data_IF_792161545530
#
_entry.id   IF_792161545530
#
_cell.length_a   1.000
_cell.length_b   1.000
_cell.length_c   1.000
_cell.angle_alpha   90.00
_cell.angle_beta   90.00
_cell.angle_gamma   90.00
#
_symmetry.space_group_name_H-M   'P 1'
#
loop_
_entity.id
_entity.type
_entity.pdbx_description
1 polymer ?
#
# COMPACT_ATOMS: atom_id res chain seq x y z
N UNK A 1 -38.83 -7.99 -38.95
CA UNK A 1 -38.22 -9.84 -38.52
C UNK A 1 -37.25 -9.30 -37.85
N UNK A 2 -37.08 -9.53 -36.48
CA UNK A 2 -35.88 -9.46 -35.32
C UNK A 2 -34.32 -9.84 -35.59
N UNK A 3 -33.59 -8.82 -35.64
CA UNK A 3 -32.26 -9.51 -35.96
C UNK A 3 -31.36 -8.49 -34.56
N UNK A 4 -31.78 -9.12 -33.19
CA UNK A 4 -30.79 -8.70 -31.84
C UNK A 4 -29.67 -9.58 -32.30
N UNK A 5 -28.06 -9.34 -31.89
CA UNK A 5 -27.17 -9.62 -31.51
C UNK A 5 -26.22 -8.81 -31.30
N UNK A 6 -26.34 -8.08 -30.06
CA UNK A 6 -25.14 -8.76 -29.17
C UNK A 6 -23.68 -7.91 -29.45
N UNK A 7 -23.49 -7.33 -28.65
CA UNK A 7 -22.45 -6.43 -28.41
C UNK A 7 -21.22 -7.11 -28.17
N UNK A 8 -19.94 -7.11 -28.66
CA UNK A 8 -18.62 -8.14 -27.96
C UNK A 8 -17.54 -6.54 -27.38
N UNK A 9 -18.18 -6.64 -26.15
CA UNK A 9 -16.93 -5.79 -25.30
C UNK A 9 -16.25 -6.64 -25.18
N UNK A 10 -14.64 -6.36 -25.84
CA UNK A 10 -13.53 -7.43 -25.51
C UNK A 10 -13.18 -6.53 -24.04
N UNK A 11 -13.29 -7.25 -23.16
CA UNK A 11 -12.75 -7.00 -21.92
C UNK A 11 -11.07 -7.49 -21.79
N UNK A 12 -10.48 -6.55 -21.91
CA UNK A 12 -8.78 -6.91 -21.95
C UNK A 12 -8.03 -6.58 -21.00
N UNK A 13 -8.49 -8.17 -20.06
CA UNK A 13 -7.89 -8.44 -19.03
C UNK A 13 -6.38 -8.56 -19.19
N UNK A 14 -5.36 -7.61 -18.59
CA UNK A 14 -3.87 -7.41 -18.63
C UNK A 14 -3.62 -7.79 -17.37
N UNK A 15 -3.58 -8.98 -16.95
CA UNK A 15 -2.64 -10.02 -15.69
C UNK A 15 -1.42 -9.24 -15.84
N UNK A 16 -0.69 -8.05 -15.36
CA UNK A 16 0.49 -8.00 -15.08
C UNK A 16 1.16 -9.08 -14.35
N UNK A 17 1.09 -10.05 -14.66
CA UNK A 17 2.31 -11.26 -13.63
C UNK A 17 3.65 -11.00 -14.51
N UNK A 18 4.71 -10.27 -13.69
CA UNK A 18 6.16 -10.66 -14.44
C UNK A 18 7.24 -9.53 -15.16
N UNK A 19 7.66 -8.22 -14.02
CA UNK A 19 8.59 -7.93 -14.38
C UNK A 19 9.46 -6.64 -12.76
N UNK A 20 9.68 -7.34 -12.14
CA UNK A 20 10.68 -7.69 -10.98
C UNK A 20 12.04 -8.05 -11.01
N UNK A 21 12.55 -7.44 -12.01
CA UNK A 21 14.19 -7.15 -12.36
C UNK A 21 14.49 -5.86 -12.75
N UNK A 22 14.03 -5.06 -12.09
CA UNK A 22 14.95 -3.86 -12.01
C UNK A 22 15.31 -3.56 -10.71
N UNK A 23 16.53 -2.79 -10.67
CA UNK A 23 17.07 -3.09 -8.98
C UNK A 23 16.16 -1.29 -8.24
N UNK A 24 15.25 -1.96 -7.96
CA UNK A 24 14.74 -0.79 -7.25
C UNK A 24 15.04 -0.60 -6.31
N UNK A 25 15.65 0.94 -6.59
CA UNK A 25 16.16 1.26 -4.88
C UNK A 25 15.25 2.14 -4.37
N UNK A 26 14.93 1.36 -3.27
CA UNK A 26 13.98 1.13 -2.16
C UNK A 26 15.15 2.63 -1.39
N UNK A 27 14.11 3.49 -0.79
CA UNK A 27 14.55 4.51 0.18
C UNK A 27 13.20 4.47 1.44
N UNK A 28 13.55 4.18 2.54
CA UNK A 28 13.26 4.50 3.99
C UNK A 28 12.81 5.87 4.01
N UNK A 29 12.42 6.73 3.36
CA UNK A 29 11.93 8.00 2.89
C UNK A 29 10.09 8.38 3.49
N UNK A 30 9.52 7.75 3.67
CA UNK A 30 7.96 7.43 4.10
C UNK A 30 8.18 8.00 5.69
N UNK A 31 7.90 8.95 6.22
CA UNK A 31 7.85 9.14 7.54
C UNK A 31 6.17 9.37 8.37
N UNK A 32 6.29 8.37 9.25
CA UNK A 32 4.90 8.59 10.10
C UNK A 32 4.55 9.56 10.79
N UNK A 33 4.56 10.54 11.38
CA UNK A 33 4.01 11.64 11.61
C UNK A 33 3.40 11.66 13.28
N UNK A 34 2.27 10.42 13.03
CA UNK A 34 1.68 10.58 13.51
C UNK A 34 2.36 9.80 15.40
N UNK A 35 2.28 10.06 16.52
CA UNK A 35 3.00 9.79 17.36
C UNK A 35 2.46 8.00 17.95
N UNK A 36 3.28 7.23 17.80
CA UNK A 36 2.53 5.63 18.43
C UNK A 36 2.53 5.61 19.46
N UNK A 37 1.40 4.28 19.78
CA UNK A 37 0.78 4.13 21.03
C UNK A 37 1.84 3.67 21.97
N UNK A 38 2.95 2.79 21.27
CA UNK A 38 4.34 2.10 21.90
C UNK A 38 5.69 2.26 20.57
N UNK A 39 6.98 2.46 21.61
CA UNK A 39 7.85 2.66 20.47
C UNK A 39 8.68 1.20 19.77
N UNK A 40 8.37 0.21 20.83
CA UNK A 40 9.17 -0.71 20.54
C UNK A 40 8.69 -2.51 21.43
N UNK A 41 7.64 -2.31 20.55
CA UNK A 41 6.76 -3.20 21.17
C UNK A 41 7.67 -4.96 20.16
N UNK A 42 8.12 -5.86 20.98
CA UNK A 42 8.69 -6.82 20.05
C UNK A 42 7.52 -7.56 19.72
N UNK A 43 7.99 -8.09 18.83
CA UNK A 43 6.83 -9.14 17.70
C UNK A 43 7.89 -10.26 17.77
N UNK A 44 7.27 -11.38 18.35
CA UNK A 44 7.27 -13.39 17.59
C UNK A 44 6.84 -13.77 16.82
N UNK A 45 7.32 -14.52 15.56
CA UNK A 45 6.68 -15.49 15.43
C UNK A 45 6.92 -17.16 15.32
N UNK A 46 6.21 -17.72 15.58
CA UNK A 46 6.68 -18.63 16.15
C UNK A 46 7.22 -20.01 14.42
N UNK A 47 8.20 -19.44 14.05
CA UNK A 47 8.46 -20.19 12.87
C UNK A 47 8.84 -21.62 13.06
N UNK A 48 8.84 -22.24 14.06
CA UNK A 48 9.02 -23.53 14.40
C UNK A 48 7.94 -24.52 14.71
N UNK A 49 6.61 -23.74 15.11
CA UNK A 49 5.58 -23.95 15.29
C UNK A 49 4.97 -25.11 16.14
N UNK A 50 6.01 -24.99 17.77
CA UNK A 50 5.52 -25.48 18.80
C UNK A 50 5.17 -25.11 19.89
N UNK A 51 4.19 -24.00 19.56
CA UNK A 51 3.56 -23.03 20.00
C UNK A 51 3.76 -22.34 21.06
N UNK A 52 5.66 -22.28 21.43
CA UNK A 52 6.63 -21.49 22.39
C UNK A 52 7.06 -20.52 21.38
N UNK A 53 6.87 -19.86 22.26
CA UNK A 53 7.11 -17.69 21.52
C UNK A 53 9.11 -17.49 22.53
N UNK A 54 10.06 -18.10 21.69
CA UNK A 54 11.57 -18.09 22.24
C UNK A 54 12.33 -16.94 21.76
N UNK A 55 13.29 -16.34 22.12
CA UNK A 55 14.00 -15.32 21.89
C UNK A 55 14.77 -15.23 20.58
N UNK A 56 14.96 -16.81 20.21
CA UNK A 56 15.29 -16.76 18.73
C UNK A 56 14.46 -16.47 17.55
N UNK A 57 13.27 -16.46 17.83
CA UNK A 57 12.17 -16.14 17.17
C UNK A 57 11.47 -14.59 17.17
N UNK A 58 12.10 -13.65 17.76
CA UNK A 58 11.65 -12.25 18.21
C UNK A 58 12.21 -11.61 16.11
N UNK A 59 11.22 -11.18 15.58
CA UNK A 59 11.13 -10.37 14.49
C UNK A 59 11.58 -9.10 14.54
N UNK A 60 11.68 -8.55 15.45
CA UNK A 60 11.84 -7.16 15.75
C UNK A 60 10.95 -6.29 16.60
N UNK A 61 11.83 -5.06 17.27
CA UNK A 61 10.99 -4.58 17.93
C UNK A 61 10.51 -3.48 17.16
N UNK A 62 8.64 -3.01 16.97
CA UNK A 62 7.74 -1.80 16.05
C UNK A 62 7.62 -1.17 17.04
N UNK A 63 7.42 0.07 16.45
CA UNK A 63 6.11 1.03 16.76
C UNK A 63 4.97 0.75 16.59
N UNK A 64 3.49 1.02 17.48
CA UNK A 64 2.37 0.61 17.63
C UNK A 64 1.63 1.28 17.49
N UNK A 65 0.50 1.70 16.21
CA UNK A 65 -0.15 2.59 15.91
C UNK A 65 -1.98 2.32 16.22
N UNK A 66 -2.85 3.18 16.56
CA UNK A 66 -3.42 2.85 16.64
C UNK A 66 -4.85 2.72 15.81
N UNK A 67 -4.63 1.81 15.38
CA UNK A 67 -5.84 1.35 14.47
C UNK A 67 -7.09 1.38 13.57
N UNK A 68 -7.84 2.21 15.11
CA UNK A 68 -9.30 2.87 15.16
C UNK A 68 -9.30 4.26 14.80
N UNK A 69 -7.86 4.83 15.02
CA UNK A 69 -7.37 6.12 14.73
C UNK A 69 -6.96 6.85 13.63
N UNK A 70 -6.40 7.95 13.23
CA UNK A 70 -5.67 8.27 12.05
C UNK A 70 -4.11 8.32 12.09
N UNK A 71 -4.14 7.74 10.86
CA UNK A 71 -2.19 7.61 10.53
C UNK A 71 -1.77 8.79 9.71
N UNK A 72 -1.34 9.91 9.82
CA UNK A 72 -0.21 10.76 8.89
C UNK A 72 1.13 10.49 9.03
N UNK A 73 1.20 10.70 7.43
CA UNK A 73 2.72 9.95 7.38
C UNK A 73 3.06 11.35 6.18
N UNK A 74 4.27 10.90 5.95
CA UNK A 74 4.95 12.13 4.64
C UNK A 74 6.28 11.87 4.14
N UNK A 75 6.59 12.11 2.91
CA UNK A 75 7.15 11.62 1.91
C UNK A 75 8.15 12.78 1.06
N UNK A 76 9.13 12.12 0.38
CA UNK A 76 9.82 13.07 -0.59
C UNK A 76 9.57 13.37 -1.53
N UNK A 77 8.99 14.70 -2.66
CA UNK A 77 8.47 14.53 -3.42
C UNK A 77 9.26 14.18 -5.18
N UNK A 78 8.82 13.54 -5.47
CA UNK A 78 9.66 13.35 -6.69
C UNK A 78 9.03 14.42 -7.99
N UNK A 79 10.04 14.47 -9.10
CA UNK A 79 10.03 15.03 -10.23
C UNK A 79 10.14 13.96 -11.59
N UNK A 80 9.27 13.77 -12.50
CA UNK A 80 9.56 13.36 -12.87
C UNK A 80 9.85 13.76 -14.55
N UNK A 81 10.80 13.36 -14.83
CA UNK A 81 10.79 13.59 -16.45
C UNK A 81 9.57 13.67 -17.40
N UNK A 82 9.27 14.69 -18.21
CA UNK A 82 8.47 14.66 -19.38
C UNK A 82 6.77 14.86 -19.00
N UNK A 83 6.71 14.78 -17.33
CA UNK A 83 5.26 14.58 -16.70
C UNK A 83 5.02 15.71 -15.82
N UNK A 84 4.17 16.55 -16.25
CA UNK A 84 3.72 18.06 -15.68
C UNK A 84 2.83 17.86 -14.10
N UNK A 85 3.52 18.40 -13.12
CA UNK A 85 3.12 18.59 -11.83
C UNK A 85 1.30 18.13 -11.45
N UNK A 86 0.66 18.84 -12.51
CA UNK A 86 -0.75 18.56 -12.75
C UNK A 86 -1.50 16.90 -12.96
N UNK A 87 -0.31 16.23 -13.80
CA UNK A 87 -0.55 14.53 -14.19
C UNK A 87 0.38 14.00 -13.34
N UNK A 88 0.41 14.41 -11.89
CA UNK A 88 1.52 13.65 -11.48
C UNK A 88 0.14 13.37 -9.95
N UNK A 89 0.65 12.10 -9.36
CA UNK A 89 -0.40 11.81 -8.74
C UNK A 89 1.01 10.56 -7.80
N UNK A 90 0.56 10.60 -6.94
CA UNK A 90 1.36 9.27 -5.75
C UNK A 90 0.17 8.05 -5.88
N UNK A 91 0.23 7.02 -5.69
CA UNK A 91 -0.21 5.95 -5.32
C UNK A 91 0.13 5.45 -3.62
N UNK A 92 -0.77 5.90 -3.02
CA UNK A 92 -0.08 5.26 -1.81
C UNK A 92 -1.08 3.92 -1.17
N UNK A 93 -0.40 2.80 -0.65
CA UNK A 93 -0.45 1.25 -0.32
C UNK A 93 -0.12 1.51 1.02
N UNK A 94 -0.92 0.62 1.81
CA UNK A 94 -0.82 -0.15 2.81
C UNK A 94 -0.72 -1.42 3.27
N UNK A 95 0.51 -2.18 3.04
CA UNK A 95 1.01 -3.45 3.00
C UNK A 95 1.18 -4.15 4.23
N UNK A 96 0.55 -5.29 4.50
CA UNK A 96 0.46 -5.91 5.77
C UNK A 96 1.16 -7.38 5.17
N UNK A 97 2.29 -7.86 5.87
CA UNK A 97 2.50 -9.12 5.94
C UNK A 97 1.44 -9.95 6.17
N UNK A 98 1.00 -11.45 5.49
CA UNK A 98 0.32 -12.01 5.58
C UNK A 98 0.77 -13.20 6.65
N UNK A 99 -0.19 -13.15 8.27
CA UNK A 99 0.76 -14.07 8.89
C UNK A 99 -0.29 -15.27 9.28
N UNK A 100 -1.70 -15.48 8.59
CA UNK A 100 -2.60 -16.51 7.92
C UNK A 100 -2.05 -17.67 8.10
N UNK A 101 -1.17 -17.98 7.64
CA UNK A 101 -0.75 -19.74 7.54
C UNK A 101 0.10 -20.05 8.53
N UNK A 102 0.00 -20.76 9.73
CA UNK A 102 1.00 -20.77 10.63
C UNK A 102 2.38 -21.97 10.25
N UNK A 103 3.56 -21.63 10.52
CA UNK A 103 4.39 -22.62 9.71
C UNK A 103 5.08 -22.56 8.25
N UNK A 104 4.79 -21.08 8.06
CA UNK A 104 5.21 -20.70 6.07
C UNK A 104 6.25 -19.80 6.72
N UNK A 105 7.25 -19.94 6.15
CA UNK A 105 8.24 -19.15 5.66
C UNK A 105 7.98 -17.82 5.04
N UNK A 106 7.60 -17.03 6.27
CA UNK A 106 7.73 -15.53 5.62
C UNK A 106 8.59 -14.89 5.31
N UNK A 107 9.92 -15.36 5.58
CA UNK A 107 10.93 -14.48 4.76
C UNK A 107 11.41 -15.06 3.32
N UNK A 108 10.16 -16.27 2.99
CA UNK A 108 10.78 -17.20 1.29
C UNK A 108 9.68 -16.52 0.71
N UNK A 109 8.14 -16.40 1.23
CA UNK A 109 7.09 -16.59 0.55
C UNK A 109 6.77 -15.36 -0.10
N UNK A 110 7.06 -13.96 0.24
CA UNK A 110 6.30 -12.74 -0.49
C UNK A 110 4.78 -12.52 0.03
N UNK A 111 4.51 -12.78 0.92
CA UNK A 111 3.26 -12.85 1.36
C UNK A 111 2.74 -11.80 1.75
N UNK A 112 2.99 -10.75 1.14
CA UNK A 112 2.10 -8.99 1.38
C UNK A 112 1.22 -8.93 0.73
N UNK A 113 0.17 -8.56 1.78
CA UNK A 113 -1.24 -8.09 0.97
C UNK A 113 -1.28 -6.44 1.15
N UNK A 114 -1.43 -6.09 -0.10
CA UNK A 114 -2.15 -4.72 -0.03
C UNK A 114 -3.43 -4.42 0.30
N UNK A 115 -3.48 -3.96 1.69
CA UNK A 115 -5.03 -3.57 2.14
C UNK A 115 -5.46 -2.55 2.33
N UNK A 116 -5.17 -1.55 1.87
CA UNK A 116 -5.65 -0.02 1.03
C UNK A 116 -4.91 0.54 0.29
N UNK A 117 -5.66 1.49 -0.70
CA UNK A 117 -5.06 2.04 -1.43
C UNK A 117 -5.76 3.11 -1.82
N UNK A 118 -5.09 4.52 -1.96
CA UNK A 118 -5.26 5.90 -2.16
C UNK A 118 -4.37 6.57 -2.98
N UNK A 119 -4.85 7.44 -3.61
CA UNK A 119 -4.12 8.24 -4.59
C UNK A 119 -4.19 9.63 -3.97
N UNK A 120 -2.62 10.26 -4.29
CA UNK A 120 -2.60 12.05 -3.42
C UNK A 120 -1.99 12.74 -5.01
N UNK A 121 -2.76 13.19 -5.15
CA UNK A 121 -2.25 14.49 -6.40
C UNK A 121 -0.72 15.27 -5.81
N UNK A 122 0.28 15.46 -6.69
CA UNK A 122 1.36 15.84 -6.46
C UNK A 122 1.08 17.32 -6.17
N UNK A 123 0.24 18.30 -6.90
CA UNK A 123 -0.57 19.31 -6.63
C UNK A 123 -1.49 19.63 -5.28
N UNK A 124 -1.59 18.51 -4.51
CA UNK A 124 -2.64 18.97 -3.21
C UNK A 124 -1.99 19.90 -2.32
N UNK A 125 -2.86 20.60 -2.44
CA UNK A 125 -2.13 21.64 -1.09
C UNK A 125 -1.46 21.30 0.19
N UNK A 126 -1.84 19.77 0.50
CA UNK A 126 -1.48 19.36 1.57
C UNK A 126 0.21 18.71 1.48
N UNK A 127 0.51 18.79 0.24
CA UNK A 127 2.05 18.69 -0.79
C UNK A 127 2.26 16.91 -0.85
N UNK A 128 2.98 17.03 0.19
CA UNK A 128 3.58 15.48 0.42
C UNK A 128 2.89 14.45 1.72
N UNK A 129 2.22 15.13 2.22
CA UNK A 129 0.95 15.07 3.62
C UNK A 129 0.12 14.27 3.31
N UNK A 130 -0.06 12.90 4.03
CA UNK A 130 -0.98 11.95 4.09
C UNK A 130 -1.61 11.49 5.22
N UNK A 131 -3.25 11.68 5.33
CA UNK A 131 -3.83 11.06 6.50
C UNK A 131 -4.82 10.07 6.18
N UNK A 132 -4.40 8.46 6.25
CA UNK A 132 -5.08 7.60 6.69
C UNK A 132 -6.51 7.62 7.79
N UNK A 133 -7.60 7.54 7.40
CA UNK A 133 -8.58 7.49 7.58
C UNK A 133 -8.44 5.96 8.76
N UNK A 134 -9.20 6.11 10.26
CA UNK A 134 -9.29 4.72 10.91
C UNK A 134 -9.27 3.42 9.79
N UNK A 135 -9.19 2.51 10.19
CA UNK A 135 -8.85 0.83 9.67
C UNK A 135 -10.17 0.10 10.69
N UNK A 136 -11.06 -0.08 9.95
CA UNK A 136 -12.23 -0.93 10.77
C UNK A 136 -13.40 -0.87 10.41
N UNK A 137 -14.06 -2.45 10.50
CA UNK A 137 -15.62 -2.46 10.42
C UNK A 137 -16.07 -2.73 9.09
N UNK A 138 -15.51 -3.90 8.39
CA UNK A 138 -15.55 -4.63 7.66
C UNK A 138 -14.33 -4.79 6.08
N UNK A 139 -13.29 -4.10 6.64
CA UNK A 139 -11.93 -4.28 5.92
C UNK A 139 -11.03 -5.71 6.23
N UNK A 140 -10.74 -6.16 6.12
CA UNK A 140 -9.45 -6.95 5.96
C UNK A 140 -8.02 -6.79 7.07
N UNK A 141 -8.37 -6.48 7.29
CA UNK A 141 -7.23 -6.02 8.17
C UNK A 141 -6.28 -6.92 9.52
N UNK A 142 -5.42 -7.19 9.18
CA UNK A 142 -4.55 -7.91 9.81
C UNK A 142 -4.13 -7.19 11.92
N UNK A 143 -4.93 -7.11 13.04
CA UNK A 143 -3.85 -6.34 13.65
C UNK A 143 -3.00 -7.21 14.38
N UNK A 144 -1.61 -6.28 14.84
CA UNK A 144 -0.68 -7.54 15.32
C UNK A 144 0.13 -7.74 13.94
N UNK A 145 0.27 -7.74 12.91
CA UNK A 145 1.05 -7.99 11.87
C UNK A 145 1.82 -6.75 11.28
N UNK A 146 2.82 -7.27 11.18
CA UNK A 146 3.96 -6.08 10.37
C UNK A 146 3.18 -5.24 9.01
N UNK A 147 3.57 -4.09 9.38
CA UNK A 147 2.54 -3.19 8.63
C UNK A 147 3.57 -2.12 7.77
N UNK A 148 3.53 -1.73 6.62
CA UNK A 148 4.21 -0.68 6.11
C UNK A 148 3.63 -0.02 5.05
N UNK A 149 4.04 1.49 5.04
CA UNK A 149 3.66 2.36 4.20
C UNK A 149 4.74 2.25 2.70
N UNK A 150 4.00 2.32 1.26
CA UNK A 150 4.53 2.40 0.34
C UNK A 150 4.13 3.31 -0.77
N UNK A 151 4.76 4.53 -1.06
CA UNK A 151 4.06 5.59 -1.74
C UNK A 151 4.90 5.36 -3.50
N UNK A 152 4.28 4.92 -4.44
CA UNK A 152 5.15 5.37 -5.72
C UNK A 152 4.06 6.59 -6.68
N UNK A 153 5.16 6.88 -7.48
CA UNK A 153 4.68 7.55 -8.65
C UNK A 153 3.71 7.16 -9.31
N UNK A 154 2.85 8.10 -10.14
CA UNK A 154 1.76 7.51 -10.94
C UNK A 154 1.38 8.68 -11.88
N UNK A 155 1.22 8.29 -13.10
CA UNK A 155 0.60 9.24 -14.00
C UNK A 155 -1.14 9.18 -13.93
N UNK A 156 -1.50 10.65 -13.76
CA UNK A 156 -2.83 10.80 -13.31
C UNK A 156 -3.16 11.54 -15.07
N UNK A 157 -4.46 10.83 -15.82
CA UNK A 157 -4.71 11.49 -16.63
C UNK A 157 -6.92 11.03 -16.51
N UNK A 158 -7.41 12.41 -17.12
CA UNK A 158 -8.64 12.62 -16.77
C UNK A 158 -9.84 11.92 -17.97
N UNK A 159 -10.53 10.84 -18.11
CA UNK A 159 -10.75 10.53 -19.57
C UNK A 159 -12.40 10.78 -19.51
N UNK A 160 -12.58 11.14 -20.78
CA UNK A 160 -14.45 11.39 -20.92
C UNK A 160 -14.70 10.20 -20.90
N UNK A 161 -16.17 9.40 -20.86
CA UNK A 161 -16.80 8.24 -21.39
C UNK A 161 -18.00 8.99 -21.79
N UNK A 162 -18.01 8.55 -23.05
CA UNK A 162 -19.36 9.40 -23.76
C UNK A 162 -20.58 8.38 -23.70
N UNK A 163 -20.30 7.36 -22.98
CA UNK A 163 -21.57 6.31 -23.11
C UNK A 163 -22.13 6.69 -21.75
N UNK A 164 -21.31 7.14 -20.74
CA UNK A 164 -21.82 7.39 -19.50
C UNK A 164 -21.98 9.29 -19.17
N UNK A 165 -21.05 9.80 -19.97
CA UNK A 165 -21.09 11.47 -19.74
C UNK A 165 -20.14 11.73 -18.87
N UNK A 166 -19.88 11.06 -18.72
CA UNK A 166 -18.71 11.13 -17.12
C UNK A 166 -17.36 11.26 -17.34
N UNK A 167 -16.56 11.97 -16.34
CA UNK A 167 -15.08 12.46 -16.47
C UNK A 167 -14.92 11.25 -15.26
N UNK A 168 -13.70 10.35 -15.44
CA UNK A 168 -13.08 9.31 -14.34
C UNK A 168 -11.57 9.34 -14.35
N UNK A 169 -10.74 9.20 -13.76
CA UNK A 169 -9.37 9.10 -13.60
C UNK A 169 -9.22 7.78 -14.03
N UNK A 170 -7.47 8.22 -14.71
CA UNK A 170 -6.98 6.58 -15.39
C UNK A 170 -5.28 6.99 -14.66
N UNK A 171 -5.43 5.96 -13.69
CA UNK A 171 -3.49 6.15 -13.04
C UNK A 171 -2.62 4.91 -13.93
N UNK A 172 -1.65 5.35 -14.25
CA UNK A 172 -0.62 4.54 -14.65
C UNK A 172 0.94 4.87 -13.69
N UNK A 173 1.37 3.00 -13.13
CA UNK A 173 2.35 3.23 -12.48
C UNK A 173 3.51 3.81 -13.62
N UNK A 174 4.73 4.52 -13.17
CA UNK A 174 5.75 4.64 -13.52
C UNK A 174 6.64 3.91 -13.51
N UNK A 175 6.93 3.14 -15.08
CA UNK A 175 7.96 1.77 -14.72
C UNK A 175 9.29 2.56 -14.70
N UNK A 176 10.12 2.18 -13.38
CA UNK A 176 11.00 1.91 -12.61
C UNK A 176 10.87 3.50 -11.61
N UNK A 177 9.66 3.67 -11.49
CA UNK A 177 9.48 4.80 -10.35
C UNK A 177 10.10 4.63 -9.45
N UNK A 178 10.53 5.93 -8.79
CA UNK A 178 11.10 5.73 -7.21
C UNK A 178 10.27 5.24 -6.06
N UNK A 179 10.44 3.82 -5.68
CA UNK A 179 9.34 3.78 -4.48
C UNK A 179 9.79 4.20 -2.64
N UNK A 180 8.92 4.56 -2.51
CA UNK A 180 9.31 5.16 -1.11
C UNK A 180 8.20 4.62 0.12
N UNK A 181 9.45 3.78 0.98
CA UNK A 181 8.90 3.00 1.97
C UNK A 181 8.87 3.59 3.42
N UNK A 182 7.49 3.10 4.26
CA UNK A 182 7.90 3.12 5.63
C UNK A 182 8.95 2.63 6.48
N UNK A 183 9.36 2.71 7.72
CA UNK A 183 9.47 1.34 8.50
C UNK A 183 8.04 0.60 8.75
N UNK A 184 8.76 0.01 9.11
CA UNK A 184 7.84 -1.26 9.78
C UNK A 184 7.04 -0.72 11.03
N UNK A 185 5.47 -1.09 10.87
CA UNK A 185 5.15 -0.56 12.31
C UNK A 185 4.02 -1.88 12.36
N UNK A 186 3.05 -1.92 13.38
CA UNK A 186 2.28 -2.40 13.97
C UNK A 186 0.74 -1.95 13.78
N UNK A 187 0.24 -2.43 13.87
CA UNK A 187 -1.31 -2.16 14.37
C UNK A 187 -2.46 -2.46 15.34
N UNK A 188 -2.26 -1.60 16.20
CA UNK A 188 -3.50 -2.23 17.30
C UNK A 188 -4.89 -1.37 17.38
N UNK A 189 -5.84 -2.84 17.17
CA UNK A 189 -7.18 -2.02 17.51
C UNK A 189 -7.46 -2.09 19.30
N UNK A 190 -7.77 -0.23 19.33
CA UNK A 190 -8.33 -0.17 20.72
C UNK A 190 -9.73 -0.86 21.28
N UNK A 191 -10.41 -1.41 20.86
CA UNK A 191 -11.83 -2.52 21.24
C UNK A 191 -11.79 -3.56 22.11
#
# INVERSE_FOLDING_TARGET
>A
MLIRRFTLSVVLLILLAGAMSACESFDISVQITTPPLKTDQPLYYDFNGDGVLDEDELMGEFAVYDGDGELTFTWQPVSVEGVAPENLSYRIALIQLDTTEPGRDLLADDVYLERKVSHHWATSPDGTTFTLGAFGFGEPFCFGCPTYIVVIPEIVEQVYDEATGTYTYEYTLIEDGFVQISETFLLESSR
#
